data_IF_343901175330
#
_entry.id   IF_343901175330
#
_cell.length_a   1.000
_cell.length_b   1.000
_cell.length_c   1.000
_cell.angle_alpha   90.00
_cell.angle_beta   90.00
_cell.angle_gamma   90.00
#
_symmetry.space_group_name_H-M   'P 1'
#
loop_
_entity.id
_entity.type
_entity.pdbx_description
1 polymer ?
#
# COMPACT_ATOMS: atom_id res chain seq x y z
N UNK A 1 -0.37 -43.53 -44.08
CA UNK A 1 0.54 -44.39 -43.15
C UNK A 1 -0.01 -43.57 -41.80
N UNK A 2 -0.37 -44.62 -40.81
CA UNK A 2 -0.70 -44.59 -40.38
C UNK A 2 0.22 -44.91 -38.30
N UNK A 3 0.46 -43.71 -37.86
CA UNK A 3 1.52 -43.89 -36.64
C UNK A 3 0.70 -44.20 -35.51
N UNK A 4 1.25 -45.41 -34.92
CA UNK A 4 0.79 -45.56 -33.81
C UNK A 4 1.72 -45.36 -32.57
N UNK A 5 1.72 -44.19 -31.83
CA UNK A 5 2.87 -43.94 -30.80
C UNK A 5 2.14 -44.55 -29.24
N UNK A 6 3.30 -44.97 -29.36
CA UNK A 6 3.22 -45.91 -27.97
C UNK A 6 3.29 -45.18 -26.84
N UNK A 7 2.30 -44.47 -25.97
CA UNK A 7 2.76 -43.68 -24.68
C UNK A 7 2.49 -44.25 -23.67
N UNK A 8 3.75 -44.69 -22.90
CA UNK A 8 3.98 -45.32 -21.74
C UNK A 8 3.35 -44.46 -20.74
N UNK A 9 2.51 -44.54 -19.77
CA UNK A 9 1.84 -43.58 -18.94
C UNK A 9 2.16 -44.43 -17.76
N UNK A 10 3.77 -43.69 -17.03
CA UNK A 10 4.15 -44.28 -15.96
C UNK A 10 3.01 -43.40 -14.64
N UNK A 11 2.47 -44.59 -13.78
CA UNK A 11 1.86 -44.31 -12.46
C UNK A 11 0.27 -43.64 -12.38
N UNK A 12 -0.86 -44.59 -12.98
CA UNK A 12 -1.23 -44.92 -11.69
C UNK A 12 -2.18 -44.24 -11.03
N UNK A 13 -2.37 -43.32 -10.82
CA UNK A 13 -3.28 -42.67 -9.86
C UNK A 13 -4.12 -41.73 -10.61
N UNK A 14 -5.28 -42.20 -11.06
CA UNK A 14 -6.61 -41.30 -11.37
C UNK A 14 -7.48 -40.83 -10.06
N UNK A 15 -7.04 -39.69 -9.58
CA UNK A 15 -8.52 -39.19 -8.62
C UNK A 15 -9.45 -38.54 -9.83
N UNK A 16 -10.68 -39.32 -9.42
CA UNK A 16 -11.52 -39.04 -10.56
C UNK A 16 -11.75 -37.10 -9.99
N UNK A 17 -11.41 -36.50 -10.90
CA UNK A 17 -12.14 -35.19 -11.02
C UNK A 17 -13.77 -35.36 -11.99
N UNK A 18 -14.30 -35.42 -11.14
CA UNK A 18 -15.57 -34.64 -11.70
C UNK A 18 -15.68 -33.75 -11.99
N UNK A 19 -15.39 -32.40 -13.47
CA UNK A 19 -15.25 -31.52 -13.58
C UNK A 19 -16.84 -31.34 -13.32
N UNK A 20 -17.50 -31.18 -12.71
CA UNK A 20 -19.08 -30.77 -12.21
C UNK A 20 -19.07 -29.35 -12.52
N UNK A 21 -19.26 -28.72 -13.99
CA UNK A 21 -19.47 -27.29 -14.40
C UNK A 21 -20.24 -26.43 -13.14
N UNK A 22 -19.62 -25.15 -11.95
CA UNK A 22 -21.13 -24.47 -11.67
C UNK A 22 -20.14 -23.81 -10.30
N UNK A 23 -19.73 -22.66 -10.40
CA UNK A 23 -19.68 -21.58 -8.99
C UNK A 23 -18.42 -20.95 -9.35
N UNK A 24 -18.58 -19.90 -10.08
CA UNK A 24 -17.28 -19.18 -9.93
C UNK A 24 -17.27 -18.33 -9.00
N UNK A 25 -17.75 -18.50 -8.06
CA UNK A 25 -18.22 -17.55 -6.44
C UNK A 25 -16.97 -17.86 -5.62
N UNK A 26 -15.57 -18.68 -5.86
CA UNK A 26 -14.61 -19.52 -4.76
C UNK A 26 -13.12 -18.81 -5.56
N UNK A 27 -13.13 -18.09 -6.34
CA UNK A 27 -11.68 -17.17 -7.06
C UNK A 27 -11.69 -15.69 -6.40
N UNK A 28 -12.51 -15.56 -5.33
CA UNK A 28 -12.37 -13.82 -4.54
C UNK A 28 -11.73 -14.23 -3.21
N UNK A 29 -11.69 -15.16 -3.06
CA UNK A 29 -10.77 -15.22 -1.65
C UNK A 29 -9.93 -15.66 -1.24
N UNK A 30 -8.45 -15.62 -2.12
CA UNK A 30 -7.09 -15.94 -2.40
C UNK A 30 -6.66 -15.00 -2.64
N UNK A 31 -7.04 -13.99 -3.10
CA UNK A 31 -6.26 -12.85 -4.37
C UNK A 31 -5.95 -11.23 -3.87
N UNK A 32 -6.60 -11.48 -2.34
CA UNK A 32 -6.11 -9.63 -1.50
C UNK A 32 -5.68 -9.92 -0.36
N UNK A 33 -5.13 -10.94 0.10
CA UNK A 33 -4.65 -11.29 1.63
C UNK A 33 -3.23 -10.54 1.47
N UNK A 34 -2.56 -9.93 0.87
CA UNK A 34 -1.19 -9.13 0.38
C UNK A 34 -0.63 -8.17 0.19
N UNK A 35 -1.97 -7.26 0.11
CA UNK A 35 -1.73 -5.87 -0.36
C UNK A 35 -1.88 -4.91 1.15
N UNK A 36 -0.66 -4.36 1.65
CA UNK A 36 -0.64 -3.36 2.46
C UNK A 36 -0.60 -4.13 3.73
N UNK A 37 0.87 -4.08 4.48
CA UNK A 37 1.66 -3.75 5.43
C UNK A 37 0.94 -2.22 5.88
N UNK A 38 -0.42 -1.67 6.64
CA UNK A 38 -0.98 -0.76 6.79
C UNK A 38 -0.18 -0.07 7.51
N UNK A 39 0.71 1.09 6.54
CA UNK A 39 1.59 1.94 7.90
C UNK A 39 0.51 3.14 8.27
N UNK A 40 0.21 2.63 9.65
CA UNK A 40 -0.56 2.98 10.34
C UNK A 40 -0.13 5.03 10.64
N UNK A 41 -1.23 6.04 9.71
CA UNK A 41 -0.15 6.90 9.36
C UNK A 41 -0.69 7.92 10.78
N UNK A 42 0.21 7.85 11.64
CA UNK A 42 0.19 8.24 13.00
C UNK A 42 0.19 9.24 12.93
N UNK A 43 -0.95 10.69 12.97
CA UNK A 43 -0.69 11.53 13.08
C UNK A 43 -0.39 12.06 14.57
N UNK A 44 0.90 12.64 14.93
CA UNK A 44 1.24 13.47 16.08
C UNK A 44 0.62 14.52 16.37
N UNK A 45 -0.11 14.49 17.40
CA UNK A 45 -0.75 15.42 18.55
C UNK A 45 0.50 16.35 19.29
N UNK A 46 0.61 17.49 18.90
CA UNK A 46 1.51 18.45 19.72
C UNK A 46 1.14 20.02 19.77
N UNK A 47 2.49 20.83 20.20
CA UNK A 47 2.10 21.99 20.34
C UNK A 47 3.34 23.00 19.66
N UNK A 48 3.73 22.79 18.49
CA UNK A 48 4.77 23.59 18.09
C UNK A 48 4.21 24.55 16.88
N UNK A 49 5.42 25.87 16.93
CA UNK A 49 5.20 27.09 16.34
C UNK A 49 5.90 27.42 15.23
N UNK A 50 5.08 27.83 14.36
CA UNK A 50 5.69 27.85 12.35
C UNK A 50 6.45 29.21 12.63
N UNK A 51 7.83 28.68 12.60
CA UNK A 51 9.09 29.76 12.14
C UNK A 51 8.49 31.08 11.16
N UNK A 52 7.73 30.79 10.41
CA UNK A 52 7.69 32.01 9.45
C UNK A 52 6.16 32.75 9.55
N UNK A 53 5.04 32.15 10.31
CA UNK A 53 3.87 32.57 10.56
C UNK A 53 3.57 32.74 11.94
N UNK A 54 4.17 32.28 12.91
CA UNK A 54 4.04 31.79 14.01
C UNK A 54 2.92 31.40 14.83
N UNK A 55 2.01 30.84 13.63
CA UNK A 55 0.85 30.12 13.64
C UNK A 55 1.24 28.94 14.38
N UNK A 56 0.56 28.35 15.85
CA UNK A 56 0.20 26.92 16.54
C UNK A 56 -0.09 25.74 15.43
N UNK A 57 0.63 24.54 15.73
CA UNK A 57 0.56 23.70 14.78
C UNK A 57 0.10 22.78 15.82
N UNK A 58 -0.76 22.02 15.88
CA UNK A 58 -1.84 21.16 16.58
C UNK A 58 -1.63 19.37 16.16
N UNK A 59 -1.34 19.51 14.93
CA UNK A 59 -1.24 18.02 14.26
C UNK A 59 -0.12 17.98 13.22
N UNK A 60 0.51 17.10 13.48
CA UNK A 60 1.46 16.34 12.01
C UNK A 60 1.66 15.20 11.38
N UNK A 61 1.38 14.74 10.21
CA UNK A 61 1.91 13.54 9.85
C UNK A 61 3.28 12.72 10.06
N UNK A 62 4.39 13.75 10.55
CA UNK A 62 5.66 13.46 10.82
C UNK A 62 5.68 13.81 12.34
N UNK A 63 6.90 13.17 13.34
CA UNK A 63 7.28 13.52 14.17
C UNK A 63 8.51 14.81 13.77
N UNK A 64 8.33 16.10 14.34
CA UNK A 64 8.92 17.10 14.04
C UNK A 64 10.40 16.76 15.21
N UNK A 65 11.50 17.19 14.42
CA UNK A 65 12.97 17.00 15.12
C UNK A 65 12.74 18.29 16.23
N UNK A 66 13.01 18.26 17.49
CA UNK A 66 13.57 19.28 18.46
C UNK A 66 14.68 20.26 17.78
N UNK A 67 15.82 19.61 17.30
CA UNK A 67 16.72 20.85 16.87
C UNK A 67 16.01 21.09 15.58
N UNK A 68 15.04 20.93 14.97
CA UNK A 68 15.02 22.01 13.74
C UNK A 68 13.05 22.80 13.91
N UNK A 69 13.27 22.88 15.11
CA UNK A 69 11.24 23.53 15.53
C UNK A 69 11.50 25.09 15.07
N UNK A 70 12.77 25.76 14.85
CA UNK A 70 12.72 27.11 14.00
C UNK A 70 12.34 27.01 12.73
N UNK A 71 12.85 26.22 12.10
CA UNK A 71 12.82 26.10 10.42
C UNK A 71 11.36 24.82 10.13
N UNK A 72 10.71 24.49 11.14
CA UNK A 72 9.16 24.04 11.29
C UNK A 72 8.07 25.17 10.43
N UNK A 73 7.57 24.58 9.23
CA UNK A 73 6.79 25.34 8.67
C UNK A 73 5.21 24.27 8.64
N UNK A 74 3.91 25.69 9.04
CA UNK A 74 3.08 24.81 8.82
C UNK A 74 2.89 24.64 7.27
N UNK A 75 1.60 23.65 7.09
CA UNK A 75 0.96 23.11 6.08
C UNK A 75 0.49 24.49 5.22
N UNK A 76 0.52 25.72 5.79
CA UNK A 76 0.22 26.88 4.13
C UNK A 76 1.59 27.01 4.19
N UNK A 77 2.14 27.99 4.99
CA UNK A 77 3.29 28.20 4.61
C UNK A 77 4.35 26.88 3.59
N UNK A 78 4.52 25.63 4.37
CA UNK A 78 5.14 24.78 3.06
C UNK A 78 4.37 24.88 1.55
N UNK A 79 3.25 25.05 1.47
CA UNK A 79 2.08 24.91 0.28
C UNK A 79 2.44 25.99 -0.71
N UNK A 80 2.53 27.16 0.26
CA UNK A 80 2.98 28.44 -0.80
C UNK A 80 4.39 28.30 -0.72
N UNK A 81 5.65 27.84 -0.05
CA UNK A 81 7.34 27.76 -0.56
C UNK A 81 7.16 26.88 -1.83
N UNK A 82 6.18 25.93 -1.87
CA UNK A 82 6.36 24.43 -3.00
C UNK A 82 5.60 25.16 -4.43
N UNK A 83 4.76 26.13 -3.94
CA UNK A 83 3.79 27.11 -4.94
C UNK A 83 5.34 28.07 -6.11
N UNK A 84 5.76 28.59 -4.89
CA UNK A 84 6.73 29.42 -5.19
C UNK A 84 8.13 28.90 -6.08
N UNK A 85 8.51 27.32 -5.97
CA UNK A 85 9.33 26.94 -6.63
C UNK A 85 9.20 26.29 -7.72
N UNK A 86 7.53 26.41 -8.21
CA UNK A 86 7.24 25.90 -9.08
C UNK A 86 7.18 26.76 -10.37
N UNK A 87 7.08 28.10 -10.08
CA UNK A 87 6.96 29.79 -10.60
C UNK A 87 8.62 30.01 -11.42
#
# INVERSE_FOLDING_TARGET
MRYTFLVRVKDGKHKAASLEKGSINTLSKVADERRGDSFERKMVQGNWTCGKCGAEIKELPFEPDPSRLDQLLCRDCHRQRRQDFRR
#
